data_IF_782580754423
#
_entry.id   IF_782580754423
#
_cell.length_a   1.000
_cell.length_b   1.000
_cell.length_c   1.000
_cell.angle_alpha   90.00
_cell.angle_beta   90.00
_cell.angle_gamma   90.00
#
_symmetry.space_group_name_H-M   'P 1'
#
loop_
_entity.id
_entity.type
_entity.pdbx_description
1 polymer ?
#
# COMPACT_ATOMS: atom_id res chain seq x y z
N UNK A 1 -2.39 16.77 24.74
CA UNK A 1 -3.28 17.34 22.94
C UNK A 1 -2.22 17.13 22.21
N UNK A 2 -2.54 16.62 21.43
CA UNK A 2 -2.52 16.21 19.78
C UNK A 2 -2.89 15.11 19.21
N UNK A 3 -4.32 14.85 18.80
CA UNK A 3 -4.41 14.23 18.16
C UNK A 3 -4.55 14.65 16.71
N UNK A 4 -3.23 14.44 16.00
CA UNK A 4 -3.25 14.59 14.56
C UNK A 4 -3.13 13.44 13.78
N UNK A 5 -3.89 13.42 12.53
CA UNK A 5 -4.16 12.65 11.24
C UNK A 5 -3.25 11.05 11.59
N UNK A 6 -3.51 10.16 11.86
CA UNK A 6 -2.62 8.80 11.43
C UNK A 6 -2.39 8.47 10.47
N UNK A 7 -1.52 9.41 9.64
CA UNK A 7 -0.82 9.65 8.54
C UNK A 7 0.39 9.55 8.57
N UNK A 8 1.03 8.25 8.35
CA UNK A 8 2.45 8.04 8.44
C UNK A 8 3.64 9.20 7.49
N UNK A 9 4.56 9.66 8.47
CA UNK A 9 5.55 10.50 7.45
C UNK A 9 5.78 10.32 5.72
N UNK A 10 5.54 10.63 4.82
CA UNK A 10 5.86 10.45 4.07
C UNK A 10 6.57 11.48 3.09
N UNK A 11 7.33 11.05 2.06
CA UNK A 11 8.66 11.57 1.10
C UNK A 11 8.64 11.22 -0.12
N UNK A 12 9.37 11.90 -0.98
CA UNK A 12 9.40 11.24 -2.41
C UNK A 12 10.90 11.96 -2.95
N UNK A 13 11.42 11.07 -3.48
CA UNK A 13 13.06 10.99 -4.55
C UNK A 13 12.57 11.08 -5.48
N UNK A 14 13.22 11.76 -6.25
CA UNK A 14 13.28 11.24 -8.31
C UNK A 14 15.00 10.51 -8.19
N UNK A 15 14.95 9.61 -8.67
CA UNK A 15 15.92 8.82 -9.06
C UNK A 15 16.39 9.54 -10.46
N UNK A 16 17.68 10.22 -10.09
CA UNK A 16 18.72 11.06 -11.43
C UNK A 16 19.67 10.15 -11.30
N UNK A 17 20.13 9.82 -12.02
CA UNK A 17 21.63 8.53 -12.29
C UNK A 17 22.77 9.55 -12.11
N UNK A 18 23.08 10.65 -12.83
CA UNK A 18 24.08 11.81 -13.43
C UNK A 18 23.99 12.49 -11.76
N UNK A 19 23.16 12.67 -10.86
CA UNK A 19 23.08 13.83 -9.55
C UNK A 19 23.32 12.67 -8.64
N UNK A 20 22.92 11.17 -8.37
CA UNK A 20 22.63 10.22 -7.36
C UNK A 20 23.77 10.00 -6.80
N UNK A 21 24.46 10.59 -5.77
CA UNK A 21 25.36 9.66 -4.85
C UNK A 21 25.28 7.98 -4.66
N UNK A 22 26.40 7.55 -3.68
CA UNK A 22 26.21 6.58 -2.89
C UNK A 22 24.82 6.11 -1.82
N UNK A 23 24.75 7.38 -1.35
CA UNK A 23 23.37 7.58 0.01
C UNK A 23 22.84 7.90 -0.60
N UNK A 24 21.27 8.07 0.30
CA UNK A 24 20.27 8.45 -0.11
C UNK A 24 20.22 9.52 0.99
N UNK A 25 19.85 10.95 0.76
CA UNK A 25 19.39 11.59 1.25
C UNK A 25 18.28 12.07 1.52
N UNK A 26 17.91 12.11 2.88
CA UNK A 26 16.23 12.58 3.47
C UNK A 26 15.91 14.30 2.90
N UNK A 27 14.54 14.68 2.64
CA UNK A 27 14.75 15.86 2.66
C UNK A 27 14.82 16.71 4.22
N UNK A 28 15.37 17.91 4.06
CA UNK A 28 15.09 18.59 5.19
C UNK A 28 14.20 18.98 6.01
N UNK A 29 12.90 19.19 5.38
CA UNK A 29 11.48 18.89 6.00
C UNK A 29 11.04 18.05 6.57
N UNK A 30 11.58 16.62 6.20
CA UNK A 30 11.39 15.41 6.79
C UNK A 30 12.19 14.91 8.33
N UNK A 31 13.21 15.84 8.69
CA UNK A 31 13.92 15.72 10.25
C UNK A 31 12.83 15.95 10.70
N UNK A 32 11.86 16.42 11.41
CA UNK A 32 10.95 16.73 12.20
C UNK A 32 10.82 15.50 12.87
N UNK A 33 10.40 14.34 11.92
CA UNK A 33 10.03 13.06 12.35
C UNK A 33 10.95 12.00 12.17
N UNK A 34 12.34 12.51 12.36
CA UNK A 34 13.80 11.67 13.18
C UNK A 34 13.92 11.98 13.96
N UNK A 35 13.52 10.98 15.16
CA UNK A 35 14.01 11.02 16.46
C UNK A 35 15.92 11.02 16.86
N UNK A 36 16.04 11.60 17.90
CA UNK A 36 17.28 11.50 18.03
C UNK A 36 17.87 9.85 18.62
N UNK A 37 16.46 9.08 18.92
CA UNK A 37 16.82 7.98 20.24
C UNK A 37 16.48 6.93 18.64
N UNK A 38 16.60 7.16 17.79
CA UNK A 38 16.66 6.01 16.58
C UNK A 38 18.00 5.03 16.21
N UNK A 39 17.52 3.98 16.21
CA UNK A 39 18.37 3.00 15.88
C UNK A 39 19.56 3.40 14.95
N UNK A 40 21.02 2.86 15.03
CA UNK A 40 21.92 3.13 14.10
C UNK A 40 21.96 2.96 12.63
N UNK A 41 20.69 1.69 12.45
CA UNK A 41 20.21 0.85 11.72
C UNK A 41 18.81 0.48 11.08
N UNK A 42 18.08 1.24 9.86
CA UNK A 42 16.76 0.91 9.18
C UNK A 42 16.85 -0.09 8.35
N UNK A 43 15.70 -0.04 8.31
CA UNK A 43 14.86 -1.61 6.93
C UNK A 43 14.71 -0.43 6.17
N UNK A 44 15.12 -0.08 4.41
CA UNK A 44 14.21 0.65 3.71
C UNK A 44 13.63 -1.40 2.86
N UNK A 45 12.40 -1.24 2.81
CA UNK A 45 11.50 -2.26 2.27
C UNK A 45 10.51 -1.20 1.28
N UNK A 46 11.01 -2.11 0.15
CA UNK A 46 10.35 -1.82 -1.06
C UNK A 46 9.03 -3.15 -1.01
N UNK A 47 7.88 -1.84 -1.56
CA UNK A 47 6.74 -3.32 -1.96
C UNK A 47 6.70 -4.06 -2.57
N UNK A 48 7.32 -4.17 -3.29
CA UNK A 48 7.70 -5.91 -3.99
C UNK A 48 8.52 -6.76 -3.62
N UNK A 49 8.34 -6.59 -1.78
CA UNK A 49 8.79 -7.82 -1.32
C UNK A 49 10.77 -7.55 -1.35
N UNK A 50 11.34 -6.97 -1.32
CA UNK A 50 12.57 -6.70 -0.78
C UNK A 50 12.98 -5.62 0.10
N UNK A 51 14.16 -6.11 0.60
CA UNK A 51 14.37 -5.26 2.15
C UNK A 51 15.56 -5.14 2.13
N UNK A 52 16.11 -4.00 2.04
CA UNK A 52 17.30 -3.41 2.96
C UNK A 52 17.58 -2.96 4.10
N UNK A 53 18.77 -3.86 5.02
CA UNK A 53 19.38 -2.95 5.95
C UNK A 53 20.10 -1.57 5.66
N UNK A 54 19.94 -0.55 5.98
CA UNK A 54 20.82 0.34 6.02
C UNK A 54 21.06 1.24 7.24
N UNK A 55 22.17 2.20 6.91
CA UNK A 55 22.78 3.00 8.32
C UNK A 55 22.22 4.36 8.16
N UNK A 56 21.33 4.16 9.33
CA UNK A 56 20.74 6.11 9.42
C UNK A 56 21.73 7.44 10.22
N UNK A 57 22.81 8.33 9.30
CA UNK A 57 23.21 9.01 9.85
C UNK A 57 22.93 10.18 10.03
N UNK A 58 23.24 11.28 10.68
CA UNK A 58 22.52 12.54 11.43
C UNK A 58 24.68 13.10 10.63
N UNK A 59 24.45 13.86 9.52
CA UNK A 59 25.42 14.54 9.37
C UNK A 59 25.34 16.05 10.26
N UNK A 60 26.42 16.28 10.80
CA UNK A 60 27.09 17.79 11.11
C UNK A 60 27.16 18.64 10.14
N UNK A 61 26.42 20.01 10.57
CA UNK A 61 26.31 21.59 9.63
C UNK A 61 25.31 22.26 10.29
N UNK A 62 25.11 23.52 9.55
CA UNK A 62 24.11 24.49 10.79
C UNK A 62 22.72 23.71 10.59
N UNK A 63 22.76 23.11 9.86
CA UNK A 63 21.20 22.35 9.39
C UNK A 63 21.88 20.90 9.95
N UNK A 64 20.88 20.29 10.74
CA UNK A 64 20.45 18.61 10.80
C UNK A 64 19.82 18.42 8.91
N UNK A 65 21.27 17.22 8.89
CA UNK A 65 20.82 16.51 7.89
C UNK A 65 20.78 14.57 8.44
N UNK A 66 19.87 14.03 7.44
CA UNK A 66 19.74 12.90 7.37
C UNK A 66 20.18 12.45 6.17
N UNK A 67 21.16 11.19 6.69
CA UNK A 67 21.51 10.48 5.31
C UNK A 67 21.28 8.97 5.44
N UNK A 68 21.04 8.09 4.40
CA UNK A 68 20.66 6.43 4.91
C UNK A 68 22.23 6.09 3.71
N UNK A 69 22.71 5.46 4.60
CA UNK A 69 24.01 4.77 3.89
C UNK A 69 24.32 3.64 3.99
N UNK A 70 25.44 3.08 2.83
CA UNK A 70 25.56 2.12 2.73
C UNK A 70 24.63 0.41 2.34
N UNK A 71 23.05 1.31 1.11
CA UNK A 71 22.62 0.71 -0.09
C UNK A 71 21.52 0.90 -0.63
N UNK A 72 21.82 2.24 -0.86
CA UNK A 72 21.24 3.38 -2.12
C UNK A 72 21.39 2.38 -3.47
N UNK A 73 23.16 2.43 -3.82
CA UNK A 73 23.45 2.00 -4.75
C UNK A 73 22.90 0.43 -5.39
N UNK A 74 22.97 -0.32 -3.89
CA UNK A 74 22.23 -1.59 -4.27
C UNK A 74 20.18 -1.65 -4.66
N UNK A 75 19.61 -0.99 -3.95
CA UNK A 75 18.39 -0.54 -3.90
C UNK A 75 17.92 -0.24 -5.80
N UNK A 76 18.88 0.84 -6.02
CA UNK A 76 18.88 0.90 -7.47
C UNK A 76 19.47 0.18 -8.66
N UNK A 77 19.72 -0.73 -8.17
CA UNK A 77 20.65 -1.87 -8.72
C UNK A 77 19.67 -2.71 -8.43
N UNK A 78 18.98 -3.62 -7.79
CA UNK A 78 18.19 -4.72 -7.60
C UNK A 78 16.82 -4.22 -8.11
N UNK A 79 16.60 -2.95 -8.14
CA UNK A 79 15.05 -2.34 -8.36
C UNK A 79 15.39 -1.73 -9.74
N UNK A 80 16.15 -2.06 -10.44
CA UNK A 80 16.74 -1.79 -11.86
C UNK A 80 16.50 -0.08 -12.35
N UNK A 81 16.27 0.51 -11.69
CA UNK A 81 16.62 2.20 -11.82
C UNK A 81 16.81 2.47 -13.28
N UNK A 82 16.60 2.98 -13.66
CA UNK A 82 16.77 3.58 -15.34
C UNK A 82 17.63 5.33 -15.27
N UNK A 83 16.42 5.62 -14.29
CA UNK A 83 16.45 7.29 -14.26
C UNK A 83 14.96 8.22 -14.26
N UNK A 84 14.63 9.29 -14.21
CA UNK A 84 13.36 9.55 -13.93
C UNK A 84 12.45 9.09 -13.23
N UNK A 85 12.62 8.04 -12.39
CA UNK A 85 11.35 7.29 -11.67
C UNK A 85 11.14 7.36 -10.79
N UNK A 86 10.22 7.80 -9.70
CA UNK A 86 9.39 8.49 -9.05
C UNK A 86 9.20 7.56 -7.69
N UNK A 87 10.13 7.69 -6.29
CA UNK A 87 9.89 7.17 -5.31
C UNK A 87 9.36 7.27 -4.34
N UNK A 88 8.17 7.00 -4.35
CA UNK A 88 7.31 7.59 -2.72
C UNK A 88 7.45 6.75 -1.40
N UNK A 89 8.34 7.45 -0.44
CA UNK A 89 8.82 6.30 0.66
C UNK A 89 7.71 7.23 1.94
N UNK A 90 7.45 5.92 2.71
CA UNK A 90 6.77 6.29 4.42
C UNK A 90 7.18 5.35 5.38
N UNK A 91 7.29 6.76 6.29
CA UNK A 91 8.29 5.95 7.51
C UNK A 91 7.64 5.73 9.09
N UNK A 92 7.71 4.48 9.56
CA UNK A 92 7.06 4.73 10.44
C UNK A 92 6.86 4.83 12.04
N UNK A 93 7.89 6.35 11.78
CA UNK A 93 8.47 7.19 12.70
C UNK A 93 9.00 6.38 13.87
N UNK A 94 9.70 5.07 13.38
CA UNK A 94 10.99 4.31 14.33
C UNK A 94 12.25 3.84 13.40
N UNK A 95 11.96 2.48 12.25
CA UNK A 95 12.98 1.67 11.88
C UNK A 95 12.26 1.48 10.51
N UNK A 96 11.18 1.70 9.78
CA UNK A 96 10.99 1.13 8.58
C UNK A 96 10.20 2.51 7.65
N UNK A 97 11.11 2.39 6.52
CA UNK A 97 11.06 3.13 5.07
C UNK A 97 10.81 2.13 4.12
N UNK A 98 9.10 2.04 4.27
CA UNK A 98 8.51 1.28 2.84
C UNK A 98 8.75 2.40 1.76
N UNK A 99 9.06 1.96 0.64
CA UNK A 99 8.71 2.36 -0.17
C UNK A 99 8.06 2.20 -2.01
N UNK A 100 7.43 2.93 -2.85
CA UNK A 100 6.90 2.46 -4.31
C UNK A 100 7.40 3.20 -4.90
N UNK A 101 7.74 2.76 -6.63
CA UNK A 101 8.57 3.00 -7.52
C UNK A 101 7.45 3.77 -8.43
N UNK A 102 7.22 4.41 -9.02
CA UNK A 102 6.25 5.35 -9.97
C UNK A 102 7.06 5.01 -11.03
N UNK A 103 6.60 4.86 -12.31
CA UNK A 103 7.29 4.96 -13.63
C UNK A 103 7.42 6.34 -14.58
N UNK A 104 8.49 6.84 -14.96
CA UNK A 104 8.63 8.01 -15.02
C UNK A 104 7.97 8.47 -16.49
N UNK A 105 7.26 7.95 -17.35
CA UNK A 105 6.25 8.20 -18.44
C UNK A 105 4.97 8.13 -18.14
N UNK A 106 4.33 7.62 -17.28
CA UNK A 106 3.24 7.23 -16.97
C UNK A 106 2.22 7.47 -15.81
N UNK A 107 4.09 8.01 -14.43
CA UNK A 107 3.37 8.19 -13.08
C UNK A 107 2.87 7.50 -12.67
N UNK A 108 2.22 6.22 -13.17
CA UNK A 108 1.74 4.97 -12.99
C UNK A 108 2.59 4.25 -11.75
N UNK A 109 1.95 3.33 -10.29
CA UNK A 109 3.18 3.31 -9.46
C UNK A 109 3.30 1.87 -10.43
N UNK A 110 4.44 1.02 -10.48
CA UNK A 110 5.37 -0.05 -10.99
C UNK A 110 4.73 -1.11 -10.18
N UNK A 111 4.21 -2.35 -10.52
CA UNK A 111 3.62 -3.14 -10.15
C UNK A 111 5.34 -4.52 -10.51
N UNK A 112 5.19 -4.91 -9.47
CA UNK A 112 6.21 -6.47 -9.92
C UNK A 112 6.26 -7.70 -11.03
N UNK A 113 7.12 -7.39 -11.22
CA UNK A 113 7.86 -8.21 -12.65
C UNK A 113 7.92 -9.57 -12.25
N UNK A 114 6.82 -10.20 -12.01
CA UNK A 114 7.09 -11.48 -11.62
C UNK A 114 8.23 -12.28 -12.63
N UNK A 115 9.30 -12.58 -12.51
CA UNK A 115 10.17 -13.69 -13.05
C UNK A 115 9.12 -14.95 -12.69
N UNK A 116 8.55 -15.76 -13.62
CA UNK A 116 7.59 -16.49 -13.53
C UNK A 116 8.58 -17.60 -12.37
N UNK A 117 7.81 -18.02 -11.51
CA UNK A 117 7.21 -19.28 -10.05
C UNK A 117 6.19 -19.42 -9.76
N UNK A 118 5.09 -20.52 -10.50
CA UNK A 118 4.22 -20.79 -9.70
C UNK A 118 4.24 -21.03 -8.40
N UNK A 119 3.40 -20.22 -7.51
CA UNK A 119 3.13 -20.35 -6.39
C UNK A 119 2.48 -18.93 -5.51
N UNK A 120 1.44 -18.91 -5.43
CA UNK A 120 0.91 -17.85 -4.53
C UNK A 120 1.05 -16.47 -4.78
N UNK A 121 0.62 -15.45 -5.96
CA UNK A 121 0.22 -14.32 -5.92
C UNK A 121 -0.39 -14.11 -4.57
N UNK A 122 0.45 -13.57 -3.93
CA UNK A 122 0.32 -12.95 -2.53
C UNK A 122 -0.60 -11.32 -2.90
N UNK A 123 -1.31 -11.33 -2.67
CA UNK A 123 -2.37 -10.16 -2.46
C UNK A 123 -1.98 -8.72 -2.09
N UNK A 124 -1.13 -8.48 -1.23
CA UNK A 124 -0.48 -7.91 -0.62
C UNK A 124 0.35 -7.02 -1.04
N UNK A 125 0.77 -7.14 -2.64
CA UNK A 125 1.93 -6.56 -3.05
C UNK A 125 0.59 -5.09 -3.92
N UNK A 126 -0.65 -5.40 -4.04
CA UNK A 126 -1.42 -4.24 -4.35
C UNK A 126 -2.27 -3.24 -3.38
N UNK A 127 -2.24 -3.62 -2.27
CA UNK A 127 -2.34 -2.97 -1.46
C UNK A 127 -1.70 -1.13 -1.19
N UNK A 128 -2.83 -0.41 -0.81
CA UNK A 128 -2.37 1.24 -0.36
C UNK A 128 -1.56 1.04 1.08
N UNK A 129 -2.36 0.17 1.93
CA UNK A 129 -1.03 0.22 3.14
C UNK A 129 -1.68 -1.19 3.45
N UNK A 130 0.01 -2.05 4.37
CA UNK A 130 -0.09 -3.41 4.47
C UNK A 130 -0.84 -3.70 6.07
N UNK A 131 -1.19 -2.62 6.63
CA UNK A 131 -1.43 -2.82 7.74
C UNK A 131 -3.16 -2.91 7.69
N UNK A 132 -3.47 -2.48 6.83
CA UNK A 132 -5.11 -2.11 6.54
C UNK A 132 -5.52 -4.00 6.29
N UNK A 133 -6.45 -4.05 6.59
CA UNK A 133 -7.32 -5.83 6.93
C UNK A 133 -7.53 -6.10 4.95
N UNK A 134 -6.99 -7.15 4.67
CA UNK A 134 -6.99 -7.67 3.47
C UNK A 134 -7.47 -9.08 2.96
N UNK A 135 -7.92 -9.31 2.02
CA UNK A 135 -8.61 -10.70 1.47
C UNK A 135 -8.92 -10.61 0.19
N UNK A 136 -8.15 -11.69 -0.38
CA UNK A 136 -8.59 -11.83 -1.84
C UNK A 136 -9.78 -12.79 -1.93
N UNK A 137 -10.86 -12.28 -3.35
CA UNK A 137 -12.33 -12.65 -3.61
C UNK A 137 -12.15 -13.71 -4.43
N UNK A 138 -12.57 -14.87 -4.45
CA UNK A 138 -12.28 -15.70 -5.26
C UNK A 138 -13.76 -15.87 -6.09
N UNK A 139 -13.70 -15.16 -7.47
CA UNK A 139 -15.06 -14.45 -8.25
C UNK A 139 -15.42 -16.30 -8.87
N UNK A 140 -16.61 -16.21 -8.32
CA UNK A 140 -17.93 -17.16 -8.68
C UNK A 140 -18.77 -16.90 -9.81
N UNK A 141 -18.66 -17.42 -11.31
CA UNK A 141 -19.60 -17.02 -11.83
C UNK A 141 -21.28 -17.21 -11.20
N UNK A 142 -21.53 -17.96 -10.80
CA UNK A 142 -22.88 -18.54 -10.33
C UNK A 142 -23.40 -17.48 -9.14
N UNK A 143 -22.36 -16.89 -8.38
CA UNK A 143 -22.68 -15.87 -6.91
C UNK A 143 -22.38 -14.55 -7.06
N UNK A 144 -22.24 -14.27 -8.36
CA UNK A 144 -22.24 -13.00 -8.52
C UNK A 144 -22.53 -11.34 -7.64
N UNK A 145 -23.70 -12.12 -6.43
CA UNK A 145 -24.64 -10.66 -6.38
C UNK A 145 -24.43 -9.80 -5.03
N UNK A 146 -23.65 -10.52 -4.67
CA UNK A 146 -22.73 -10.22 -2.76
C UNK A 146 -21.10 -10.44 -2.84
N UNK A 147 -20.63 -9.71 -2.42
CA UNK A 147 -19.13 -9.97 -1.47
C UNK A 147 -19.41 -10.58 0.03
N UNK A 148 -18.61 -11.72 0.29
CA UNK A 148 -19.01 -11.87 1.48
C UNK A 148 -17.47 -11.51 2.01
N UNK A 149 -17.61 -11.18 3.27
CA UNK A 149 -16.22 -10.35 4.34
C UNK A 149 -15.51 -11.75 5.19
N UNK A 150 -14.84 -12.43 4.70
CA UNK A 150 -14.34 -13.51 5.62
C UNK A 150 -14.53 -12.89 7.63
N UNK A 151 -14.76 -14.26 8.12
CA UNK A 151 -15.34 -13.98 9.46
C UNK A 151 -13.82 -13.38 10.28
N UNK A 152 -12.65 -14.40 9.49
CA UNK A 152 -11.64 -14.31 10.36
C UNK A 152 -11.00 -12.84 10.03
N UNK A 153 -10.92 -12.42 8.85
CA UNK A 153 -10.61 -10.38 8.92
C UNK A 153 -10.77 -9.75 9.94
N UNK A 154 -12.65 -10.08 10.09
CA UNK A 154 -13.41 -8.86 11.09
C UNK A 154 -13.04 -9.21 12.35
N UNK A 155 -12.58 -10.57 12.90
CA UNK A 155 -12.39 -11.22 14.28
C UNK A 155 -11.14 -10.67 14.63
N UNK A 156 -9.73 -10.90 13.75
CA UNK A 156 -8.76 -10.04 13.74
C UNK A 156 -8.30 -8.99 13.77
N UNK A 157 -8.96 -8.35 12.83
CA UNK A 157 -8.82 -6.69 13.20
C UNK A 157 -10.20 -5.73 14.16
N UNK A 158 -10.91 -6.78 14.88
CA UNK A 158 -11.99 -6.42 15.32
C UNK A 158 -12.97 -5.31 14.86
N UNK A 159 -13.29 -5.45 13.39
CA UNK A 159 -14.06 -4.79 12.64
C UNK A 159 -15.53 -4.80 12.70
N UNK A 160 -15.95 -3.00 12.89
CA UNK A 160 -17.52 -3.33 12.70
C UNK A 160 -17.96 -2.25 11.74
N UNK A 161 -19.29 -2.76 11.19
CA UNK A 161 -19.45 -2.04 9.91
C UNK A 161 -20.84 -0.99 9.67
N UNK A 162 -20.86 -0.24 9.30
CA UNK A 162 -22.27 0.63 9.15
C UNK A 162 -23.16 -0.19 8.36
N UNK A 163 -24.05 0.96 7.99
CA UNK A 163 -25.14 0.38 6.93
C UNK A 163 -24.81 0.31 5.79
N UNK A 164 -24.18 1.13 5.69
CA UNK A 164 -23.21 1.26 3.78
C UNK A 164 -21.66 1.66 3.58
N UNK A 165 -21.31 1.34 3.11
CA UNK A 165 -19.66 1.94 2.56
C UNK A 165 -19.76 1.96 1.28
N UNK A 166 -18.74 2.66 0.98
CA UNK A 166 -18.13 3.17 -0.07
C UNK A 166 -16.96 2.10 -0.68
N UNK A 167 -17.45 1.52 -2.25
CA UNK A 167 -16.48 1.02 -2.94
C UNK A 167 -15.44 1.57 -4.18
N UNK A 168 -14.27 1.75 -4.03
CA UNK A 168 -14.14 2.17 -5.21
C UNK A 168 -12.64 1.11 -5.48
N UNK A 169 -12.12 0.69 -7.00
CA UNK A 169 -11.10 1.23 -7.51
C UNK A 169 -9.97 1.60 -7.82
N UNK A 170 -9.22 1.97 -6.87
CA UNK A 170 -8.11 2.97 -6.80
C UNK A 170 -7.09 3.06 -8.51
N UNK A 171 -7.73 1.70 -9.19
CA UNK A 171 -6.65 1.63 -10.27
C UNK A 171 -7.16 2.47 -11.58
N UNK A 172 -8.36 2.52 -11.54
CA UNK A 172 -8.90 2.90 -12.64
C UNK A 172 -9.72 4.27 -12.69
N UNK A 173 -9.50 5.53 -12.71
CA UNK A 173 -9.78 6.83 -12.31
C UNK A 173 -11.25 7.21 -13.05
N UNK A 174 -11.58 6.27 -14.15
CA UNK A 174 -12.75 6.25 -14.79
C UNK A 174 -13.91 6.31 -14.42
N UNK A 175 -13.80 5.61 -12.97
CA UNK A 175 -14.72 5.47 -12.26
C UNK A 175 -15.14 5.54 -11.34
N UNK A 176 -15.49 7.17 -10.50
CA UNK A 176 -15.75 7.36 -8.78
C UNK A 176 -16.33 6.18 -8.10
N UNK A 177 -16.70 6.73 -6.98
CA UNK A 177 -17.26 6.00 -6.03
C UNK A 177 -18.53 5.19 -6.13
N UNK A 178 -18.41 4.03 -5.29
CA UNK A 178 -19.69 3.33 -5.59
C UNK A 178 -20.34 2.96 -3.99
N UNK A 179 -21.23 3.66 -3.61
CA UNK A 179 -22.04 3.32 -2.18
C UNK A 179 -22.53 2.12 -2.33
N UNK A 180 -22.38 1.01 -1.70
CA UNK A 180 -23.43 -0.02 -1.31
C UNK A 180 -23.39 -0.55 0.36
N UNK A 181 -24.76 -1.35 0.29
CA UNK A 181 -25.53 -1.89 1.66
C UNK A 181 -24.36 -2.87 2.16
N UNK A 182 -24.29 -2.85 3.33
CA UNK A 182 -23.86 -3.86 4.60
C UNK A 182 -25.23 -4.78 5.00
N UNK A 183 -25.10 -5.97 4.63
CA UNK A 183 -26.15 -7.32 4.96
C UNK A 183 -25.52 -8.34 6.41
N UNK A 184 -25.59 -7.80 7.55
CA UNK A 184 -25.06 -8.94 8.93
C UNK A 184 -26.09 -9.65 8.64
N UNK A 185 -26.01 -11.07 8.71
CA UNK A 185 -27.14 -12.11 9.29
C UNK A 185 -26.75 -12.58 11.01
N UNK A 186 -27.51 -13.45 11.25
CA UNK A 186 -27.72 -13.37 12.61
C UNK A 186 -27.04 -14.27 13.30
N UNK A 187 -25.98 -14.78 12.08
CA UNK A 187 -25.15 -15.84 12.66
C UNK A 187 -23.77 -14.92 12.70
N UNK A 188 -23.95 -13.54 12.29
CA UNK A 188 -22.70 -12.90 11.91
C UNK A 188 -22.41 -12.49 10.87
N UNK A 189 -22.49 -13.38 10.03
CA UNK A 189 -22.10 -13.07 8.70
C UNK A 189 -22.13 -11.61 7.85
N UNK A 190 -21.11 -11.65 6.96
CA UNK A 190 -21.30 -9.71 7.00
C UNK A 190 -21.24 -10.16 5.27
N UNK A 191 -22.10 -9.58 4.49
CA UNK A 191 -22.53 -9.04 3.06
C UNK A 191 -22.07 -7.76 2.65
N UNK A 192 -21.81 -7.97 1.26
CA UNK A 192 -21.86 -6.17 0.96
C UNK A 192 -22.47 -6.73 -0.41
N UNK A 193 -23.53 -5.89 -0.67
CA UNK A 193 -24.47 -6.45 -1.13
C UNK A 193 -24.54 -5.59 -2.50
N UNK A 194 -25.61 -5.75 -3.66
CA UNK A 194 -25.21 -5.81 -5.03
C UNK A 194 -23.90 -5.30 -5.17
N UNK A 195 -23.01 -6.31 -5.42
CA UNK A 195 -21.64 -6.24 -5.52
C UNK A 195 -21.11 -6.89 -7.00
N UNK A 196 -22.33 -7.30 -7.41
CA UNK A 196 -22.45 -7.27 -9.39
C UNK A 196 -22.15 -6.56 -10.00
N UNK A 197 -22.65 -5.51 -9.27
CA UNK A 197 -22.59 -4.06 -9.96
C UNK A 197 -21.15 -4.14 -10.26
N UNK A 198 -20.19 -3.88 -9.04
CA UNK A 198 -18.77 -3.66 -9.48
C UNK A 198 -17.88 -4.63 -10.60
N UNK A 199 -18.41 -5.95 -10.29
CA UNK A 199 -18.37 -6.69 -11.26
C UNK A 199 -18.38 -6.07 -12.77
N UNK A 200 -19.38 -5.73 -13.26
CA UNK A 200 -19.56 -5.27 -14.58
C UNK A 200 -19.11 -4.22 -14.96
N UNK A 201 -19.07 -3.08 -13.69
CA UNK A 201 -18.72 -1.60 -14.03
C UNK A 201 -17.33 -1.80 -14.24
N UNK A 202 -16.43 -2.78 -13.71
CA UNK A 202 -15.07 -3.22 -14.07
C UNK A 202 -14.39 -3.97 -14.92
N UNK A 203 -15.31 -4.23 -15.87
CA UNK A 203 -15.54 -5.95 -16.54
C UNK A 203 -14.32 -6.57 -16.21
N UNK A 204 -14.90 -7.27 -14.81
CA UNK A 204 -14.27 -8.30 -14.52
C UNK A 204 -14.44 -9.73 -15.01
N UNK A 205 -13.25 -10.56 -15.80
CA UNK A 205 -13.43 -11.56 -16.08
C UNK A 205 -13.39 -12.78 -14.97
N UNK A 206 -13.41 -13.60 -15.55
CA UNK A 206 -13.52 -15.12 -14.15
C UNK A 206 -11.79 -15.33 -13.97
N UNK A 207 -11.21 -15.41 -15.17
CA UNK A 207 -9.80 -15.57 -15.20
C UNK A 207 -8.90 -14.46 -14.22
N UNK A 208 -9.69 -13.25 -13.53
CA UNK A 208 -9.22 -12.15 -13.05
C UNK A 208 -9.24 -12.48 -11.41
N UNK A 209 -8.34 -11.74 -10.85
CA UNK A 209 -7.94 -12.12 -9.53
C UNK A 209 -8.24 -10.46 -8.50
N UNK A 210 -8.88 -10.52 -7.40
CA UNK A 210 -9.03 -9.59 -6.80
C UNK A 210 -9.31 -9.47 -5.55
N UNK A 211 -8.38 -8.58 -5.02
CA UNK A 211 -8.24 -8.55 -3.36
C UNK A 211 -8.61 -7.13 -3.03
N UNK A 212 -9.70 -7.03 -1.68
CA UNK A 212 -10.68 -6.33 -1.15
C UNK A 212 -9.26 -5.68 -0.08
N UNK A 213 -9.19 -4.04 0.17
CA UNK A 213 -8.42 -3.58 1.02
C UNK A 213 -9.58 -2.99 1.99
N UNK A 214 -9.80 -3.06 3.29
CA UNK A 214 -10.86 -2.23 4.27
C UNK A 214 -10.06 -1.27 4.89
N UNK A 215 -10.75 -0.25 4.31
CA UNK A 215 -10.41 0.68 5.36
C UNK A 215 -10.93 1.30 6.38
N UNK A 216 -10.52 1.56 7.51
CA UNK A 216 -11.48 1.85 9.19
C UNK A 216 -11.11 3.16 9.34
N UNK A 217 -11.55 3.65 10.63
CA UNK A 217 -11.69 4.74 11.67
C UNK A 217 -10.82 4.32 12.41
N UNK A 218 -10.31 4.75 13.44
CA UNK A 218 -9.84 4.58 14.76
C UNK A 218 -10.38 3.40 15.53
N UNK A 219 -11.57 3.42 15.39
CA UNK A 219 -12.69 2.49 15.99
C UNK A 219 -13.01 1.20 15.77
N UNK A 220 -12.34 1.23 14.73
CA UNK A 220 -12.03 0.18 13.65
C UNK A 220 -13.73 0.11 12.50
N UNK A 221 -14.32 0.87 12.59
CA UNK A 221 -15.64 0.99 11.71
C UNK A 221 -14.78 1.20 10.41
N UNK A 222 -15.47 0.13 9.28
CA UNK A 222 -15.43 0.66 7.91
C UNK A 222 -16.01 0.91 7.19
N UNK A 223 -15.12 2.01 6.73
CA UNK A 223 -16.12 2.94 5.58
C UNK A 223 -15.82 2.61 4.30
N UNK A 224 -14.65 2.29 3.45
CA UNK A 224 -14.50 2.34 2.14
C UNK A 224 -13.79 0.71 2.04
N UNK A 225 -14.16 -0.06 0.87
CA UNK A 225 -13.57 -0.91 0.44
C UNK A 225 -12.46 -0.49 -0.96
N UNK A 226 -11.46 -0.58 -0.77
CA UNK A 226 -10.45 -0.64 -2.39
C UNK A 226 -10.86 -1.98 -2.62
N UNK A 227 -11.37 -1.96 -3.97
CA UNK A 227 -10.50 -2.98 -5.32
C UNK A 227 -10.08 -3.52 -5.85
N UNK A 228 -9.10 -4.11 -5.56
CA UNK A 228 -7.58 -4.32 -6.81
C UNK A 228 -7.89 -5.51 -7.74
N UNK A 229 -8.05 -5.14 -8.89
CA UNK A 229 -8.43 -6.29 -9.97
C UNK A 229 -7.01 -6.65 -10.60
N UNK A 230 -6.91 -8.07 -10.32
CA UNK A 230 -5.23 -8.13 -10.95
C UNK A 230 -6.09 -8.68 -12.32
N UNK A 231 -5.99 -8.61 -13.94
CA UNK A 231 -6.32 -8.68 -14.82
C UNK A 231 -5.17 -10.36 -14.92
N UNK A 232 -5.91 -11.35 -15.63
CA UNK A 232 -5.35 -12.48 -15.87
C UNK A 232 -5.56 -12.75 -16.84
#
# INVERSE_FOLDING_TARGET
MNKGDDCLPKFFKVYLPDDSGDDLELPISFNRYISMSLPTNVTVSSIYGKNWRMALRKCSGDVDKYVLVNGWKRIVKDEGLIGGEFLAFEFDGSRFFNFCIFKRDTMCKRLRTSSVSEGEEDARDYLDDCTNPSFPVRLNPKKKSQLHIPARVINDYKLNFPESITVVDPLTKKFGTLEKKIKIQVNGTVFVKDFGSVFRRNNVKVTDKMVCELKKTGNNLVHTIKIYIING
#
